data_IF_346300254739
#
_entry.id   IF_346300254739
#
_cell.length_a   1.000
_cell.length_b   1.000
_cell.length_c   1.000
_cell.angle_alpha   90.00
_cell.angle_beta   90.00
_cell.angle_gamma   90.00
#
_symmetry.space_group_name_H-M   'P 1'
#
loop_
_entity.id
_entity.type
_entity.pdbx_description
1 polymer ?
#
# COMPACT_ATOMS: atom_id res chain seq x y z
N UNK A 1 2.51 26.20 -2.31
CA UNK A 1 2.96 24.63 -2.71
C UNK A 1 1.66 23.83 -2.14
N UNK A 2 1.18 22.61 -3.16
CA UNK A 2 -0.60 21.98 -2.47
C UNK A 2 0.76 20.76 -2.53
N UNK A 3 0.53 20.03 -0.96
CA UNK A 3 0.97 18.29 -1.42
C UNK A 3 -0.39 17.54 -1.63
N UNK A 4 -0.22 16.56 -2.60
CA UNK A 4 -1.47 15.82 -2.85
C UNK A 4 -1.17 14.32 -2.28
N UNK A 5 -1.20 14.01 -0.95
CA UNK A 5 -1.34 12.55 -0.80
C UNK A 5 -1.17 11.18 -2.09
N UNK A 6 -0.53 11.03 -2.05
CA UNK A 6 -1.28 9.45 -3.05
C UNK A 6 -1.07 8.54 -2.81
N UNK A 7 -0.96 8.31 -1.49
CA UNK A 7 -0.86 6.97 -0.35
C UNK A 7 -1.14 7.36 1.27
N UNK A 8 -1.88 6.63 1.68
CA UNK A 8 -2.30 6.94 3.50
C UNK A 8 -2.44 5.49 3.80
N UNK A 9 -2.35 5.56 4.80
CA UNK A 9 -3.07 4.43 6.01
C UNK A 9 -4.14 5.61 7.07
N UNK A 10 -5.02 4.74 7.24
CA UNK A 10 -5.82 5.07 8.67
C UNK A 10 -6.31 3.83 9.21
N UNK A 11 -6.72 3.86 10.90
CA UNK A 11 -7.10 2.96 11.73
C UNK A 11 -8.70 3.69 11.54
N UNK A 12 -9.82 1.94 11.33
CA UNK A 12 -10.95 2.51 11.11
C UNK A 12 -11.71 0.92 12.05
N UNK A 13 -12.32 1.12 12.96
CA UNK A 13 -12.88 0.23 14.01
C UNK A 13 -11.94 -0.77 14.34
N UNK A 14 -10.86 -0.04 14.71
CA UNK A 14 -9.42 -1.11 14.97
C UNK A 14 -9.07 -2.03 13.62
N UNK A 15 -9.64 -1.92 12.65
CA UNK A 15 -8.43 -2.36 11.67
C UNK A 15 -7.76 -1.69 10.79
N UNK A 16 -6.51 -2.08 10.17
CA UNK A 16 -5.85 -1.13 9.22
C UNK A 16 -6.57 -0.60 7.85
N UNK A 17 -6.37 0.41 7.42
CA UNK A 17 -6.41 1.05 6.03
C UNK A 17 -5.15 1.02 5.53
N UNK A 18 -5.23 0.68 3.97
CA UNK A 18 -4.09 1.35 3.43
C UNK A 18 -4.71 1.88 1.76
N UNK A 19 -4.39 3.04 1.49
CA UNK A 19 -4.90 3.38 0.09
C UNK A 19 -4.27 4.15 -0.34
N UNK A 20 -4.40 3.96 -1.70
CA UNK A 20 -3.27 4.78 -2.73
C UNK A 20 -4.04 5.22 -4.33
N UNK A 21 -3.61 6.55 -4.36
CA UNK A 21 -4.76 7.03 -5.54
C UNK A 21 -3.58 6.61 -7.40
N UNK A 22 -2.55 5.41 -6.89
CA UNK A 22 -2.25 5.09 -8.09
C UNK A 22 -2.65 3.82 -8.32
N UNK A 23 -2.23 3.52 -9.58
CA UNK A 23 -2.88 2.12 -10.22
C UNK A 23 -2.74 2.01 -11.65
N UNK A 24 -2.53 2.91 -12.57
CA UNK A 24 -2.86 2.82 -13.56
C UNK A 24 -1.66 1.29 -14.22
N UNK A 25 -2.58 0.66 -15.15
CA UNK A 25 -1.87 -0.97 -15.40
C UNK A 25 -0.42 -0.47 -15.64
N UNK A 26 0.32 0.37 -16.24
CA UNK A 26 1.70 0.18 -16.12
C UNK A 26 2.98 0.37 -14.84
N UNK A 27 1.70 1.25 -14.14
CA UNK A 27 2.31 1.02 -12.66
C UNK A 27 2.78 -0.80 -11.97
N UNK A 28 1.77 -1.51 -12.61
CA UNK A 28 1.93 -3.12 -12.23
C UNK A 28 3.37 -3.36 -13.13
N UNK A 29 4.29 -2.73 -13.81
CA UNK A 29 4.98 -3.21 -14.20
C UNK A 29 6.65 -2.89 -13.42
N UNK A 30 5.87 -1.61 -12.47
CA UNK A 30 7.34 -1.50 -11.24
C UNK A 30 7.38 -2.06 -10.54
N UNK A 31 8.22 -2.82 -9.95
CA UNK A 31 8.73 -3.36 -8.62
C UNK A 31 8.68 -2.72 -7.67
N UNK A 32 8.57 -1.48 -7.52
CA UNK A 32 8.60 -0.34 -6.44
C UNK A 32 7.18 -0.25 -5.92
N UNK A 33 5.99 -0.33 -6.77
CA UNK A 33 4.88 -0.36 -7.06
C UNK A 33 4.21 -1.62 -6.46
N UNK A 34 4.21 -2.85 -7.26
CA UNK A 34 4.72 -4.17 -6.53
C UNK A 34 5.01 -4.32 -5.16
N UNK A 35 6.39 -3.98 -4.70
CA UNK A 35 6.41 -3.86 -3.16
C UNK A 35 5.35 -3.09 -2.20
N UNK A 36 5.53 -1.91 -2.37
CA UNK A 36 4.29 -0.73 -1.72
C UNK A 36 2.89 -1.62 -1.78
N UNK A 37 2.70 -2.37 -2.40
CA UNK A 37 0.90 -3.11 -2.97
C UNK A 37 1.21 -4.41 -1.71
N UNK A 38 2.31 -5.07 -2.37
CA UNK A 38 3.06 -6.66 -1.25
C UNK A 38 2.70 -6.09 0.36
N UNK A 39 3.36 -4.84 0.56
CA UNK A 39 3.91 -4.68 2.01
C UNK A 39 3.12 -3.70 2.55
N UNK A 40 1.90 -3.27 1.96
CA UNK A 40 0.37 -3.07 2.27
C UNK A 40 -0.57 -4.36 2.71
N UNK A 41 -0.62 -4.98 2.22
CA UNK A 41 -1.52 -6.16 2.05
C UNK A 41 -0.86 -7.30 3.16
N UNK A 42 0.29 -7.10 3.53
CA UNK A 42 0.72 -7.80 4.86
C UNK A 42 0.38 -6.72 6.12
N UNK A 43 0.44 -5.90 5.76
CA UNK A 43 0.68 -4.40 7.08
C UNK A 43 -1.10 -5.17 7.42
N UNK A 44 -2.16 -4.39 6.63
CA UNK A 44 -3.31 -5.11 6.53
C UNK A 44 -4.03 -6.06 7.07
N UNK A 45 -3.34 -7.12 7.03
CA UNK A 45 -3.41 -8.51 7.21
C UNK A 45 -2.81 -8.41 8.91
N UNK A 46 -1.91 -7.50 9.20
CA UNK A 46 -1.27 -8.13 10.37
C UNK A 46 -0.17 -9.29 10.26
N UNK A 47 0.20 -9.94 9.11
CA UNK A 47 1.56 -11.00 8.77
C UNK A 47 2.26 -10.01 8.09
N UNK A 48 3.32 -10.70 9.12
CA UNK A 48 4.60 -11.00 8.62
C UNK A 48 4.92 -11.09 7.41
N UNK A 49 6.35 -10.95 6.53
CA UNK A 49 6.91 -10.83 5.37
C UNK A 49 7.37 -12.17 5.08
N UNK A 50 6.85 -12.79 4.90
CA UNK A 50 7.97 -14.04 4.28
C UNK A 50 9.19 -13.87 4.30
N UNK A 51 10.02 -14.58 4.72
CA UNK A 51 11.87 -14.98 4.53
C UNK A 51 11.47 -15.47 3.40
N UNK A 52 11.98 -14.66 2.02
CA UNK A 52 12.10 -15.11 0.96
C UNK A 52 13.94 -14.39 0.32
#
# INVERSE_FOLDING_TARGET
>A
EHTEPVAWTRIHKGARVFYTSLGHPDDFRQKSFLRLLTRAVFWVCERELPDV
#
